data_IF_366907669169
#
_entry.id   IF_366907669169
#
_cell.length_a   1.000
_cell.length_b   1.000
_cell.length_c   1.000
_cell.angle_alpha   90.00
_cell.angle_beta   90.00
_cell.angle_gamma   90.00
#
_symmetry.space_group_name_H-M   'P 1'
#
loop_
_entity.id
_entity.type
_entity.pdbx_description
1 polymer ?
#
# COMPACT_ATOMS: atom_id res chain seq x y z
N UNK A 1 -15.24 -10.56 -22.60
CA UNK A 1 -13.77 -10.33 -22.22
C UNK A 1 -13.73 -9.46 -21.57
N UNK A 2 -14.31 -8.15 -21.84
CA UNK A 2 -14.15 -6.98 -21.33
C UNK A 2 -14.93 -7.09 -19.73
N UNK A 3 -15.85 -7.39 -19.28
CA UNK A 3 -16.50 -7.63 -18.00
C UNK A 3 -15.98 -8.89 -17.29
N UNK A 4 -15.23 -10.11 -17.97
CA UNK A 4 -14.74 -10.40 -16.82
C UNK A 4 -13.19 -10.15 -16.28
N UNK A 5 -12.52 -9.13 -17.19
CA UNK A 5 -11.23 -8.67 -17.19
C UNK A 5 -12.30 -7.40 -15.98
N UNK A 6 -12.92 -6.98 -16.05
CA UNK A 6 -13.96 -6.15 -14.96
C UNK A 6 -13.75 -6.49 -14.25
N UNK A 7 -14.72 -7.68 -13.89
CA UNK A 7 -14.93 -8.80 -12.48
C UNK A 7 -13.31 -8.67 -12.27
N UNK A 8 -12.14 -9.29 -12.57
CA UNK A 8 -10.74 -9.76 -12.17
C UNK A 8 -10.23 -8.93 -11.36
N UNK A 9 -10.22 -7.33 -12.28
CA UNK A 9 -9.45 -5.96 -11.59
C UNK A 9 -10.17 -5.84 -9.91
N UNK A 10 -11.86 -5.89 -9.93
CA UNK A 10 -12.52 -5.59 -9.02
C UNK A 10 -12.35 -6.14 -7.41
N UNK A 11 -12.04 -7.65 -7.90
CA UNK A 11 -11.59 -8.46 -6.97
C UNK A 11 -10.05 -8.45 -6.00
N UNK A 12 -9.17 -8.30 -7.38
CA UNK A 12 -8.20 -7.88 -7.18
C UNK A 12 -7.75 -6.69 -6.00
N UNK A 13 -8.48 -5.57 -6.83
CA UNK A 13 -8.33 -4.50 -5.46
C UNK A 13 -9.37 -4.46 -4.52
N UNK A 14 -10.00 -5.06 -4.31
CA UNK A 14 -10.56 -5.53 -3.21
C UNK A 14 -9.94 -6.13 -2.14
N UNK A 15 -9.40 -7.48 -2.49
CA UNK A 15 -8.77 -7.74 -1.79
C UNK A 15 -7.26 -7.28 -1.51
N UNK A 16 -6.92 -6.73 -2.37
CA UNK A 16 -5.41 -5.38 -1.81
C UNK A 16 -5.78 -4.59 -0.69
N UNK A 17 -7.22 -4.10 -0.96
CA UNK A 17 -7.44 -3.22 -0.02
C UNK A 17 -7.69 -3.70 1.38
N UNK A 18 -8.13 -4.87 1.59
CA UNK A 18 -8.28 -5.79 2.89
C UNK A 18 -7.01 -6.16 3.26
N UNK A 19 -5.94 -6.48 2.55
CA UNK A 19 -4.42 -6.80 2.66
C UNK A 19 -3.32 -5.37 3.28
N UNK A 20 -4.02 -4.49 2.96
CA UNK A 20 -3.41 -3.43 3.70
C UNK A 20 -3.99 -2.30 4.24
N UNK A 21 -5.57 -2.97 4.83
CA UNK A 21 -6.36 -2.46 6.17
C UNK A 21 -6.37 -3.28 7.73
N UNK A 22 -5.94 -4.13 6.81
CA UNK A 22 -5.84 -5.61 8.21
C UNK A 22 -4.36 -5.28 9.11
N UNK A 23 -3.39 -4.78 8.33
CA UNK A 23 -2.04 -4.21 9.00
C UNK A 23 -2.77 -3.56 10.46
N UNK A 24 -3.42 -2.25 9.94
CA UNK A 24 -4.30 -1.62 10.87
C UNK A 24 -4.13 -2.11 12.51
N UNK A 25 -5.45 -3.12 11.77
CA UNK A 25 -5.97 -3.88 13.48
C UNK A 25 -4.68 -4.66 13.80
N UNK A 26 -4.47 -5.52 13.01
CA UNK A 26 -3.34 -6.82 13.23
C UNK A 26 -1.75 -5.75 14.49
N UNK A 27 -1.28 -4.97 14.09
CA UNK A 27 -0.56 -4.00 14.60
C UNK A 27 -1.12 -3.75 16.04
N UNK A 28 -2.27 -2.90 15.81
CA UNK A 28 -3.06 -2.66 17.24
C UNK A 28 -3.49 -3.78 18.12
N UNK A 29 -3.77 -5.07 17.54
CA UNK A 29 -4.31 -6.26 18.44
C UNK A 29 -2.51 -7.00 18.70
N UNK A 30 -1.10 -6.98 18.37
CA UNK A 30 -0.14 -7.44 18.65
C UNK A 30 0.70 -6.52 19.97
N UNK A 31 0.50 -5.27 19.53
CA UNK A 31 0.77 -4.34 20.39
C UNK A 31 0.48 -3.98 21.88
N UNK A 32 -1.14 -4.46 22.10
CA UNK A 32 -1.91 -4.39 22.99
C UNK A 32 -2.77 -5.34 23.76
N UNK A 33 -2.67 -6.53 22.73
CA UNK A 33 -3.28 -7.74 23.76
C UNK A 33 -2.21 -8.96 23.74
N UNK A 34 -1.94 -9.51 22.56
CA UNK A 34 -1.09 -10.53 22.47
C UNK A 34 0.53 -10.90 22.42
N UNK A 35 0.67 -9.44 21.80
CA UNK A 35 2.11 -9.27 21.57
C UNK A 35 2.60 -9.80 20.02
N UNK A 36 3.68 -9.67 19.63
CA UNK A 36 4.16 -10.14 18.15
C UNK A 36 4.02 -11.04 18.07
N UNK A 37 4.88 -12.23 18.67
CA UNK A 37 5.08 -12.88 18.61
C UNK A 37 3.86 -14.11 18.35
N UNK A 38 2.89 -14.13 19.40
CA UNK A 38 1.61 -14.82 19.36
C UNK A 38 0.67 -14.36 18.24
N UNK A 39 0.73 -12.78 17.81
CA UNK A 39 0.27 -12.83 16.19
C UNK A 39 0.41 -12.95 15.48
N UNK A 40 1.96 -13.24 14.84
CA UNK A 40 2.35 -13.35 13.77
C UNK A 40 2.21 -15.16 13.85
N UNK A 41 2.13 -15.51 14.83
CA UNK A 41 1.66 -17.16 14.92
C UNK A 41 0.35 -17.72 14.50
N UNK A 42 -0.36 -17.23 15.48
CA UNK A 42 -1.96 -17.07 15.02
C UNK A 42 -2.67 -16.28 13.49
N UNK A 43 -2.19 -15.74 13.56
CA UNK A 43 -2.49 -15.33 11.81
C UNK A 43 -2.11 -15.90 10.86
N UNK A 44 -0.44 -16.60 11.34
CA UNK A 44 0.06 -17.46 9.87
C UNK A 44 -0.76 -18.28 9.90
N UNK A 45 -1.08 -19.19 11.09
CA UNK A 45 -2.46 -20.39 10.44
C UNK A 45 -3.87 -19.69 10.31
N UNK A 46 -4.12 -18.92 10.01
CA UNK A 46 -5.34 -18.08 9.50
C UNK A 46 -4.87 -17.94 7.95
N UNK A 47 -3.67 -17.19 7.68
CA UNK A 47 -2.90 -17.42 6.70
C UNK A 47 -3.08 -18.67 5.47
N UNK A 48 -2.57 -19.61 6.07
CA UNK A 48 -2.59 -21.05 5.80
C UNK A 48 -3.69 -21.71 5.79
N UNK A 49 -4.89 -21.57 6.16
CA UNK A 49 -6.41 -21.81 6.03
C UNK A 49 -6.94 -21.57 4.83
N UNK A 50 -6.93 -20.18 4.43
CA UNK A 50 -6.92 -19.11 3.47
C UNK A 50 -6.43 -19.70 2.50
N UNK A 51 -5.15 -20.31 2.32
CA UNK A 51 -4.88 -21.09 1.27
C UNK A 51 -5.26 -22.15 0.89
N UNK A 52 -5.46 -22.83 2.34
CA UNK A 52 -5.93 -24.33 1.94
C UNK A 52 -7.88 -24.28 1.39
N UNK A 53 -8.42 -23.23 2.01
CA UNK A 53 -9.61 -22.82 1.09
C UNK A 53 -9.34 -22.83 -0.23
N UNK A 54 -8.75 -21.42 -0.81
CA UNK A 54 -8.19 -21.75 -2.33
C UNK A 54 -7.99 -22.55 -3.16
N UNK A 55 -6.57 -23.89 -2.47
CA UNK A 55 -6.45 -24.98 -2.98
C UNK A 55 -7.77 -26.04 -3.28
N UNK A 56 -8.66 -25.85 -2.03
CA UNK A 56 -9.70 -27.20 -2.54
C UNK A 56 -10.78 -26.97 -2.89
N UNK A 57 -11.28 -25.18 -2.68
CA UNK A 57 -12.31 -24.79 -2.91
C UNK A 57 -12.81 -23.55 -4.27
N UNK A 58 -11.25 -23.46 -4.81
CA UNK A 58 -11.26 -22.82 -6.04
C UNK A 58 -12.48 -22.34 -7.15
N UNK A 59 -12.88 -23.38 -7.38
CA UNK A 59 -13.99 -23.49 -8.12
C UNK A 59 -15.59 -23.35 -7.29
N UNK A 60 -15.48 -23.37 -6.48
CA UNK A 60 -16.26 -22.76 -5.78
C UNK A 60 -16.96 -21.43 -5.12
N UNK A 61 -17.12 -20.08 -5.30
CA UNK A 61 -17.34 -19.08 -5.44
C UNK A 61 -17.28 -18.59 -4.17
N UNK A 62 -18.14 -19.07 -3.03
CA UNK A 62 -18.07 -18.83 -2.07
C UNK A 62 -17.04 -19.13 -1.19
N UNK A 63 -16.21 -20.09 -1.20
CA UNK A 63 -14.76 -20.89 -0.85
C UNK A 63 -13.61 -19.80 -1.49
N UNK A 64 -13.83 -19.41 -2.75
CA UNK A 64 -12.95 -18.41 -2.88
C UNK A 64 -12.57 -17.10 -2.45
N UNK A 65 -13.97 -17.05 -2.39
CA UNK A 65 -13.93 -15.51 -1.83
C UNK A 65 -13.41 -15.14 -0.07
N UNK A 66 -13.99 -16.69 0.67
CA UNK A 66 -13.68 -16.99 1.96
C UNK A 66 -11.95 -16.83 2.27
N UNK A 67 -11.45 -17.99 1.28
CA UNK A 67 -9.73 -18.13 1.44
C UNK A 67 -9.41 -16.82 1.15
N UNK A 68 -9.45 -16.02 0.24
CA UNK A 68 -9.54 -14.40 0.30
C UNK A 68 -8.98 -13.84 1.19
N UNK A 69 -10.18 -13.86 1.68
CA UNK A 69 -10.27 -12.90 2.93
C UNK A 69 -9.71 -13.20 4.71
N UNK A 70 -9.60 -15.17 4.56
CA UNK A 70 -8.55 -15.07 5.93
C UNK A 70 -7.49 -14.73 5.33
N UNK A 71 -6.90 -14.62 4.08
CA UNK A 71 -5.62 -14.53 3.35
C UNK A 71 -5.39 -12.69 3.72
N UNK A 72 -6.13 -12.02 3.18
CA UNK A 72 -6.04 -10.81 4.04
C UNK A 72 -6.04 -10.29 5.24
N UNK A 73 -6.99 -10.99 5.83
CA UNK A 73 -6.99 -11.37 7.72
C UNK A 73 -5.66 -11.61 7.81
N UNK A 74 -5.22 -12.49 7.43
CA UNK A 74 -3.61 -13.36 8.03
C UNK A 74 -2.80 -12.50 7.87
N UNK A 75 -2.41 -12.20 6.71
CA UNK A 75 -1.20 -10.97 6.31
C UNK A 75 -1.52 -9.89 7.29
N UNK A 76 -2.89 -9.32 7.60
CA UNK A 76 -2.82 -8.33 8.44
C UNK A 76 -2.30 -7.97 9.41
N UNK A 77 -1.96 -9.54 10.35
CA UNK A 77 -0.94 -9.07 11.91
C UNK A 77 0.53 -9.50 11.29
N UNK A 78 0.86 -10.48 10.42
CA UNK A 78 1.88 -10.96 9.44
C UNK A 78 2.51 -9.57 8.91
N UNK A 79 2.65 -8.93 8.48
CA UNK A 79 3.14 -7.71 8.02
C UNK A 79 4.02 -6.59 8.81
N UNK A 80 2.88 -5.72 9.40
CA UNK A 80 3.42 -5.15 10.42
C UNK A 80 4.21 -5.43 11.25
N UNK A 81 4.02 -6.98 11.85
CA UNK A 81 4.57 -7.74 13.12
C UNK A 81 5.59 -8.18 12.53
N UNK A 82 6.14 -8.83 11.56
CA UNK A 82 7.38 -9.27 11.43
C UNK A 82 8.21 -8.13 11.52
N UNK A 83 8.86 -7.05 10.88
CA UNK A 83 9.52 -6.56 10.49
C UNK A 83 9.86 -5.55 11.72
N UNK A 84 9.03 -5.31 13.14
CA UNK A 84 9.19 -4.78 13.87
C UNK A 84 9.73 -6.10 15.00
N UNK A 85 9.10 -7.23 15.21
CA UNK A 85 9.76 -8.50 15.65
C UNK A 85 11.03 -8.99 15.54
N UNK A 86 11.19 -8.51 14.17
CA UNK A 86 12.79 -8.78 14.06
C UNK A 86 13.66 -7.32 14.34
N UNK A 87 13.59 -6.04 14.68
CA UNK A 87 13.82 -5.02 15.92
C UNK A 87 13.84 -5.68 16.99
N UNK A 88 12.82 -6.15 17.61
CA UNK A 88 12.87 -6.36 18.71
C UNK A 88 14.12 -7.47 18.88
N UNK A 89 14.80 -7.90 18.41
CA UNK A 89 15.37 -8.70 18.28
C UNK A 89 17.15 -8.77 18.67
N UNK A 90 17.10 -6.84 18.32
CA UNK A 90 18.50 -6.18 18.61
C UNK A 90 18.45 -5.14 19.88
N UNK A 91 19.35 -5.42 20.56
CA UNK A 91 19.98 -4.32 21.56
C UNK A 91 20.96 -3.37 21.23
N UNK A 92 21.51 -2.87 22.36
CA UNK A 92 22.44 -1.79 22.30
C UNK A 92 23.64 -3.00 22.06
N UNK A 93 24.15 -4.31 22.41
CA UNK A 93 25.20 -4.58 22.14
C UNK A 93 25.43 -5.65 20.87
N UNK A 94 24.32 -5.58 20.12
CA UNK A 94 24.17 -6.25 18.96
C UNK A 94 23.70 -5.40 17.77
N UNK A 95 23.00 -3.97 17.85
CA UNK A 95 22.56 -2.94 16.94
C UNK A 95 23.11 -2.83 15.83
N UNK A 96 24.81 -2.86 15.81
CA UNK A 96 25.56 -2.67 15.04
C UNK A 96 25.16 -3.44 13.60
N UNK A 97 24.59 -4.77 13.83
CA UNK A 97 24.21 -6.30 12.95
C UNK A 97 22.89 -5.93 12.82
N UNK A 98 21.98 -5.12 13.11
CA UNK A 98 20.56 -4.77 13.13
C UNK A 98 20.42 -4.15 10.96
N UNK A 99 21.05 -3.53 11.04
CA UNK A 99 21.39 -2.77 9.52
C UNK A 99 21.76 -3.88 8.42
N UNK A 100 22.76 -4.69 8.48
CA UNK A 100 22.85 -5.96 7.32
C UNK A 100 21.40 -7.17 7.76
N UNK A 101 20.79 -7.19 8.72
CA UNK A 101 19.71 -7.98 9.02
C UNK A 101 18.74 -7.74 8.26
N UNK A 102 18.36 -6.20 8.51
CA UNK A 102 16.83 -5.52 7.47
C UNK A 102 17.07 -5.12 5.89
N UNK A 103 18.54 -5.00 5.77
CA UNK A 103 18.99 -5.29 3.77
C UNK A 103 18.80 -6.92 3.84
N UNK A 104 19.50 -7.62 4.65
CA UNK A 104 19.13 -9.08 3.93
C UNK A 104 17.72 -9.58 3.80
N UNK A 105 16.72 -9.17 5.17
CA UNK A 105 15.43 -9.28 4.90
C UNK A 105 14.71 -8.55 3.59
N UNK A 106 14.80 -7.59 3.56
CA UNK A 106 14.60 -6.74 2.68
C UNK A 106 14.82 -7.50 1.31
N UNK A 107 16.17 -7.80 0.79
CA UNK A 107 16.71 -8.69 -0.45
C UNK A 107 15.57 -9.89 -0.51
N UNK A 108 15.77 -10.55 0.76
CA UNK A 108 14.85 -11.59 0.78
C UNK A 108 13.80 -11.82 0.38
N UNK A 109 12.56 -10.88 1.07
CA UNK A 109 11.61 -10.03 0.10
C UNK A 109 11.60 -10.30 -1.50
N UNK A 110 12.51 -9.48 -1.58
CA UNK A 110 12.52 -9.25 -3.35
C UNK A 110 12.54 -10.21 -3.70
N UNK A 111 13.68 -11.04 -3.68
CA UNK A 111 13.92 -12.56 -4.45
C UNK A 111 12.39 -13.76 -4.09
N UNK A 112 12.41 -13.41 -3.25
CA UNK A 112 10.85 -14.64 -2.96
C UNK A 112 10.11 -13.86 -3.77
N UNK A 113 9.45 -12.70 -4.33
CA UNK A 113 8.41 -11.98 -5.00
C UNK A 113 9.32 -12.30 -6.51
N UNK A 114 10.48 -12.26 -6.56
CA UNK A 114 11.05 -12.57 -8.38
C UNK A 114 10.44 -13.91 -8.78
N UNK A 115 10.90 -15.13 -7.92
CA UNK A 115 10.34 -16.30 -8.14
C UNK A 115 8.62 -16.91 -7.86
N UNK A 116 8.32 -15.71 -7.04
CA UNK A 116 6.63 -16.48 -6.76
C UNK A 116 5.94 -16.05 -8.15
N UNK A 117 6.46 -14.11 -8.38
CA UNK A 117 6.29 -13.93 -9.67
C UNK A 117 6.38 -14.37 -11.10
N UNK A 118 7.65 -15.20 -11.03
CA UNK A 118 7.89 -15.61 -12.46
C UNK A 118 7.56 -16.94 -12.50
N UNK A 119 7.39 -17.77 -11.23
CA UNK A 119 7.37 -19.54 -11.23
C UNK A 119 5.43 -19.94 -11.14
N UNK A 120 4.77 -18.80 -10.53
CA UNK A 120 3.50 -19.45 -9.92
C UNK A 120 2.43 -19.08 -11.33
N UNK A 121 2.59 -18.56 -12.63
CA UNK A 121 1.71 -18.22 -13.01
C UNK A 121 2.10 -19.96 -13.96
N UNK A 122 3.35 -20.11 -13.87
CA UNK A 122 3.82 -21.50 -14.56
C UNK A 122 2.85 -22.77 -14.62
N UNK A 123 3.11 -22.81 -12.96
CA UNK A 123 2.30 -23.75 -11.82
C UNK A 123 0.48 -23.84 -12.10
N UNK A 124 0.42 -22.31 -11.87
CA UNK A 124 -0.97 -21.78 -12.35
C UNK A 124 -1.46 -22.68 -13.98
N UNK A 125 -0.72 -22.66 -15.38
CA UNK A 125 -1.21 -23.26 -16.35
C UNK A 125 -0.94 -24.68 -16.44
N UNK A 126 -0.11 -24.80 -15.72
CA UNK A 126 0.34 -27.11 -15.83
C UNK A 126 0.36 -27.64 -15.34
N UNK A 127 -0.12 -27.49 -13.73
CA UNK A 127 -0.82 -27.84 -12.45
C UNK A 127 -1.99 -27.60 -12.59
N UNK A 128 -2.56 -26.71 -12.17
CA UNK A 128 -3.88 -26.57 -12.33
C UNK A 128 -3.79 -25.24 -11.20
N UNK A 129 -4.84 -24.98 -10.45
CA UNK A 129 -5.14 -23.50 -9.65
C UNK A 129 -5.11 -24.13 -8.13
N UNK A 130 -5.65 -25.47 -7.94
CA UNK A 130 -5.56 -26.12 -6.48
C UNK A 130 -4.34 -26.37 -5.80
N UNK A 131 -3.11 -26.26 -7.41
CA UNK A 131 -1.71 -26.94 -7.10
C UNK A 131 -0.79 -25.46 -6.54
N UNK A 132 -1.35 -24.49 -7.85
CA UNK A 132 -0.87 -23.24 -7.16
C UNK A 132 -1.23 -22.46 -6.07
N UNK A 133 -2.31 -22.61 -5.96
CA UNK A 133 -2.44 -21.84 -4.45
C UNK A 133 -2.17 -22.45 -3.50
N UNK A 134 -1.86 -23.63 -3.49
CA UNK A 134 -1.58 -24.77 -2.31
C UNK A 134 0.00 -24.74 -1.89
N UNK A 135 0.74 -24.04 -2.91
CA UNK A 135 2.56 -23.91 -2.65
C UNK A 135 2.49 -23.08 -1.50
N UNK A 136 2.39 -21.77 -1.76
CA UNK A 136 1.88 -20.65 -1.16
C UNK A 136 1.97 -21.17 0.62
N UNK A 137 0.56 -22.22 0.41
CA UNK A 137 -0.07 -22.12 1.57
C UNK A 137 0.93 -23.56 2.61
N UNK A 138 1.61 -24.57 1.63
CA UNK A 138 2.49 -25.33 2.50
C UNK A 138 3.88 -24.46 2.30
N UNK A 139 4.25 -23.40 1.93
CA UNK A 139 5.70 -22.88 2.34
C UNK A 139 5.02 -21.96 3.49
N UNK A 140 3.91 -21.20 3.58
CA UNK A 140 3.75 -19.94 4.89
C UNK A 140 3.48 -21.70 5.96
N UNK A 141 3.00 -22.45 5.92
CA UNK A 141 3.07 -23.48 7.11
C UNK A 141 4.43 -24.02 7.67
N UNK A 142 5.48 -24.16 6.52
CA UNK A 142 6.85 -24.62 7.00
C UNK A 142 7.37 -23.64 7.62
N UNK A 143 7.39 -21.76 7.31
CA UNK A 143 7.74 -20.81 7.57
C UNK A 143 7.15 -20.60 9.33
N UNK A 144 5.96 -21.06 9.57
CA UNK A 144 5.19 -20.68 10.94
C UNK A 144 5.56 -22.10 11.55
N UNK A 145 5.84 -23.16 11.25
CA UNK A 145 7.02 -24.22 11.74
C UNK A 145 8.16 -24.27 12.22
N UNK A 146 8.98 -23.46 11.61
CA UNK A 146 9.97 -23.10 11.67
C UNK A 146 10.20 -21.90 12.81
N UNK A 147 9.27 -20.69 12.88
CA UNK A 147 8.97 -19.91 13.74
C UNK A 147 8.74 -20.51 15.18
N UNK A 148 7.70 -21.16 14.98
CA UNK A 148 7.36 -22.46 16.57
C UNK A 148 8.46 -23.13 17.24
N UNK A 149 9.30 -23.42 16.57
CA UNK A 149 10.31 -24.40 16.61
C UNK A 149 11.49 -23.55 17.37
N UNK A 150 11.67 -22.08 16.90
CA UNK A 150 12.59 -21.30 17.41
C UNK A 150 12.64 -20.70 18.24
N UNK A 151 10.93 -20.63 18.85
CA UNK A 151 10.44 -19.85 20.07
C UNK A 151 10.96 -19.19 21.09
N UNK A 152 11.71 -20.58 21.49
CA UNK A 152 12.53 -20.60 22.68
C UNK A 152 13.79 -19.19 22.51
N UNK A 153 14.19 -19.14 20.72
CA UNK A 153 15.53 -18.41 21.16
C UNK A 153 15.26 -17.18 20.79
N UNK A 154 13.90 -16.65 20.89
CA UNK A 154 13.52 -14.66 20.66
C UNK A 154 13.37 -14.16 21.78
N UNK A 155 13.65 -13.36 21.55
CA UNK A 155 13.72 -11.75 22.65
C UNK A 155 11.80 -11.66 22.38
N UNK A 156 11.18 -11.89 22.91
CA UNK A 156 9.42 -11.68 23.20
C UNK A 156 9.21 -10.70 23.85
N UNK A 157 9.09 -9.20 23.82
CA UNK A 157 8.45 -8.49 24.23
C UNK A 157 7.38 -8.59 24.61
N UNK A 158 6.75 -8.10 25.49
CA UNK A 158 5.68 -8.13 26.07
C UNK A 158 4.26 -6.91 25.47
N UNK A 159 3.07 -6.98 25.50
CA UNK A 159 2.31 -5.68 25.28
C UNK A 159 2.45 -4.47 26.36
N UNK A 160 2.73 -3.39 24.82
CA UNK A 160 2.73 -2.48 25.97
C UNK A 160 1.16 -1.90 26.83
N UNK A 161 1.23 -1.47 28.12
CA UNK A 161 0.16 -0.92 28.90
C UNK A 161 -0.78 0.65 27.84
N UNK A 162 -1.74 0.59 28.53
CA UNK A 162 -2.54 1.99 27.65
C UNK A 162 -1.32 2.91 27.77
N UNK A 163 -1.29 3.85 26.83
CA UNK A 163 -0.78 5.47 27.13
C UNK A 163 -1.95 6.24 26.90
N UNK A 164 -1.88 7.02 28.61
CA UNK A 164 -3.08 7.89 28.70
C UNK A 164 -2.68 9.30 27.60
N UNK A 165 -1.94 9.29 26.95
CA UNK A 165 -1.19 10.25 26.47
C UNK A 165 -1.05 9.87 24.34
N UNK A 166 -1.62 8.88 23.96
CA UNK A 166 -1.56 8.06 23.09
C UNK A 166 -2.40 8.77 21.70
N UNK A 167 -2.17 9.01 20.36
CA UNK A 167 -2.28 9.92 19.65
C UNK A 167 -4.38 9.59 19.26
N UNK A 168 -4.95 8.77 19.84
CA UNK A 168 -6.56 8.69 19.69
C UNK A 168 -6.66 9.43 21.39
N UNK A 169 -6.29 9.43 22.31
CA UNK A 169 -6.50 10.01 23.23
C UNK A 169 -6.39 11.59 23.23
N UNK A 170 -5.19 12.45 22.74
CA UNK A 170 -5.02 13.41 22.28
C UNK A 170 -6.68 14.06 21.29
N UNK A 171 -6.61 13.32 20.33
CA UNK A 171 -7.47 13.66 19.32
C UNK A 171 -9.36 13.54 19.77
N UNK A 172 -9.15 12.41 20.89
CA UNK A 172 -10.77 12.74 21.70
C UNK A 172 -11.08 13.89 22.65
N UNK A 173 -9.67 14.25 22.68
CA UNK A 173 -9.47 15.52 24.16
C UNK A 173 -9.83 16.52 23.40
N UNK A 174 -9.18 16.72 22.57
CA UNK A 174 -9.15 17.81 21.00
C UNK A 174 -10.66 18.12 20.46
N UNK A 175 -11.00 17.01 20.07
CA UNK A 175 -12.48 16.35 19.47
C UNK A 175 -13.63 16.77 20.64
N UNK A 176 -13.33 16.97 21.45
CA UNK A 176 -14.27 16.36 23.03
C UNK A 176 -14.18 18.55 23.50
N UNK A 177 -13.11 19.20 23.27
CA UNK A 177 -12.63 20.33 24.10
C UNK A 177 -14.18 21.78 23.82
N UNK A 178 -14.15 21.67 22.55
CA UNK A 178 -15.69 22.57 21.98
C UNK A 178 -15.91 22.06 21.10
N UNK A 179 -17.21 22.79 20.64
CA UNK A 179 -18.42 22.69 19.85
C UNK A 179 -18.04 22.73 17.95
N UNK A 180 -16.65 23.61 17.50
CA UNK A 180 -16.03 23.29 16.75
C UNK A 180 -15.65 21.93 15.95
N UNK A 181 -15.22 21.78 16.98
CA UNK A 181 -14.58 20.27 16.92
C UNK A 181 -15.54 18.69 17.02
N UNK A 182 -16.65 18.75 17.80
CA UNK A 182 -17.48 17.91 17.65
C UNK A 182 -18.67 18.43 16.54
N UNK A 183 -18.97 19.38 16.42
CA UNK A 183 -19.57 19.76 14.43
C UNK A 183 -18.51 18.86 13.90
N UNK A 184 -17.48 19.03 13.65
CA UNK A 184 -16.56 18.42 12.48
C UNK A 184 -16.54 16.88 12.57
N UNK A 185 -16.42 16.65 13.79
CA UNK A 185 -16.11 14.73 14.36
C UNK A 185 -17.82 14.46 13.63
N UNK A 186 -18.75 15.33 14.03
CA UNK A 186 -20.54 14.48 13.76
C UNK A 186 -20.42 15.01 12.41
N UNK A 187 -20.03 15.62 11.31
CA UNK A 187 -20.41 16.22 9.66
C UNK A 187 -19.40 14.60 9.72
N UNK A 188 -18.31 14.49 9.90
CA UNK A 188 -17.72 13.02 9.68
C UNK A 188 -18.44 11.91 9.70
N UNK A 189 -18.70 11.36 10.88
CA UNK A 189 -19.80 10.36 11.16
C UNK A 189 -21.03 10.76 10.01
N UNK A 190 -21.51 11.64 10.34
CA UNK A 190 -22.70 11.82 9.10
C UNK A 190 -22.37 11.60 7.71
N UNK A 191 -21.22 12.24 7.45
CA UNK A 191 -20.67 11.49 5.69
C UNK A 191 -20.38 10.21 5.83
N UNK A 192 -19.94 9.64 7.03
CA UNK A 192 -20.01 8.24 7.00
C UNK A 192 -21.00 7.46 6.82
N UNK A 193 -22.33 8.28 7.64
CA UNK A 193 -23.22 7.04 7.49
C UNK A 193 -24.00 7.26 5.83
N UNK A 194 -23.55 8.52 5.56
CA UNK A 194 -24.28 8.92 3.66
C UNK A 194 -23.43 7.63 3.45
N UNK A 195 -22.07 7.65 3.28
CA UNK A 195 -21.72 6.31 2.53
C UNK A 195 -21.55 5.31 2.66
N UNK A 196 -22.31 4.90 3.85
CA UNK A 196 -22.60 3.81 3.99
C UNK A 196 -24.45 3.32 3.21
N UNK A 197 -25.12 4.86 2.83
CA UNK A 197 -26.38 4.00 2.58
C UNK A 197 -26.50 4.17 1.38
N UNK A 198 -24.78 4.72 0.27
CA UNK A 198 -24.91 4.27 -1.10
C UNK A 198 -24.46 2.79 -1.14
N UNK A 199 -24.37 1.83 -0.53
CA UNK A 199 -23.70 0.63 -0.62
C UNK A 199 -24.54 -0.26 -2.09
N UNK A 200 -25.79 -0.08 -1.93
CA UNK A 200 -26.51 -0.61 -2.69
C UNK A 200 -26.39 0.11 -4.12
N UNK A 201 -25.69 0.98 -4.46
CA UNK A 201 -25.25 1.86 -5.86
C UNK A 201 -23.75 1.39 -6.03
N UNK A 202 -22.62 1.38 -5.25
CA UNK A 202 -21.38 1.54 -4.85
C UNK A 202 -21.05 0.42 -4.26
N UNK A 203 -21.55 -0.58 -4.40
CA UNK A 203 -21.08 -1.87 -3.25
C UNK A 203 -20.68 -1.63 -1.76
N UNK A 204 -20.54 -2.84 -1.09
CA UNK A 204 -20.06 -2.70 0.24
C UNK A 204 -18.77 -2.20 0.73
N UNK A 205 -17.12 -2.13 -0.04
CA UNK A 205 -16.17 -1.98 0.17
C UNK A 205 -15.54 -0.67 -0.08
N UNK A 206 -16.38 0.09 -1.53
CA UNK A 206 -15.79 1.94 -1.44
C UNK A 206 -17.27 2.41 -0.94
N UNK A 207 -18.26 1.84 -0.33
CA UNK A 207 -18.85 2.73 0.61
C UNK A 207 -18.42 2.68 2.18
N UNK A 208 -17.26 1.53 2.25
CA UNK A 208 -17.03 1.18 3.66
C UNK A 208 -15.62 2.16 3.57
N UNK A 209 -15.18 2.47 2.46
CA UNK A 209 -13.89 3.12 2.15
C UNK A 209 -13.89 4.67 2.43
N UNK A 210 -14.62 4.87 1.84
CA UNK A 210 -15.52 6.36 1.63
C UNK A 210 -16.28 6.79 3.20
N UNK A 211 -16.53 6.12 3.87
CA UNK A 211 -16.91 6.15 5.45
C UNK A 211 -15.62 6.38 6.04
N UNK A 212 -15.00 5.71 5.96
CA UNK A 212 -13.33 5.44 6.63
C UNK A 212 -12.77 6.93 6.36
N UNK A 213 -12.67 7.25 4.97
CA UNK A 213 -11.96 8.12 4.77
C UNK A 213 -12.65 9.92 5.15
N UNK A 214 -13.98 9.77 5.45
CA UNK A 214 -14.88 10.95 5.28
C UNK A 214 -14.48 11.03 7.36
N UNK A 215 -14.55 10.30 8.09
CA UNK A 215 -14.23 10.28 9.40
C UNK A 215 -12.85 10.53 9.70
N UNK A 216 -11.69 10.17 8.72
CA UNK A 216 -10.54 10.12 9.36
C UNK A 216 -10.06 11.67 8.86
N UNK A 217 -10.46 12.32 7.50
CA UNK A 217 -10.23 13.36 6.89
C UNK A 217 -11.00 14.51 7.83
N UNK A 218 -12.73 14.38 7.95
CA UNK A 218 -13.16 15.78 8.44
C UNK A 218 -12.20 15.28 10.19
N UNK A 219 -12.68 14.34 10.41
CA UNK A 219 -12.26 14.44 11.98
C UNK A 219 -10.85 14.75 12.28
N UNK A 220 -10.30 14.28 11.54
CA UNK A 220 -8.59 15.01 11.60
C UNK A 220 -8.68 16.44 11.18
N UNK A 221 -9.25 17.12 10.34
CA UNK A 221 -9.74 18.82 10.25
C UNK A 221 -10.02 19.11 11.51
N UNK A 222 -10.97 18.45 12.20
CA UNK A 222 -11.71 18.61 13.50
C UNK A 222 -10.46 18.61 14.35
N UNK A 223 -9.46 17.91 14.48
CA UNK A 223 -8.49 17.86 15.72
C UNK A 223 -7.23 19.02 15.25
N UNK A 224 -7.34 19.28 14.03
CA UNK A 224 -6.33 20.14 13.60
C UNK A 224 -6.54 21.61 14.23
N UNK A 225 -8.31 21.99 13.77
CA UNK A 225 -8.63 23.33 14.17
C UNK A 225 -8.62 23.40 16.34
N UNK A 226 -8.66 22.43 16.68
CA UNK A 226 -8.78 22.23 18.23
C UNK A 226 -7.41 21.69 18.90
N UNK A 227 -6.56 21.37 18.68
CA UNK A 227 -5.14 20.52 18.98
C UNK A 227 -4.64 21.12 20.04
N UNK A 228 -4.88 22.78 19.87
CA UNK A 228 -4.15 23.13 21.56
C UNK A 228 -5.28 23.34 22.16
N UNK A 229 -6.74 22.85 22.45
CA UNK A 229 -7.35 22.92 23.48
C UNK A 229 -7.03 21.72 24.46
N UNK A 230 -6.11 20.53 24.03
CA UNK A 230 -5.64 19.52 24.98
C UNK A 230 -4.73 20.00 25.54
N UNK A 231 -4.14 21.43 25.28
CA UNK A 231 -3.30 21.72 26.71
C UNK A 231 -3.77 21.94 28.04
N UNK A 232 -2.88 21.17 28.64
CA UNK A 232 -3.26 21.16 30.01
C UNK A 232 -3.75 20.08 30.51
N UNK A 233 -4.38 18.89 29.48
CA UNK A 233 -4.84 17.77 29.70
C UNK A 233 -3.75 16.54 29.43
N UNK A 234 -2.94 17.20 28.47
CA UNK A 234 -2.04 16.39 27.86
C UNK A 234 -0.19 16.69 27.52
N UNK A 235 0.46 16.40 27.45
CA UNK A 235 2.15 16.94 27.46
C UNK A 235 2.38 17.77 26.28
N UNK A 236 3.00 18.99 26.27
CA UNK A 236 3.14 19.36 24.88
C UNK A 236 4.00 18.32 23.97
N UNK A 237 4.57 17.50 24.41
CA UNK A 237 5.56 16.43 23.14
C UNK A 237 4.58 15.76 22.80
N UNK A 238 3.31 15.06 23.53
CA UNK A 238 2.43 14.28 22.60
C UNK A 238 1.56 15.08 21.64
N UNK A 239 1.35 16.81 21.98
CA UNK A 239 -0.02 17.68 21.41
C UNK A 239 1.02 17.94 19.84
N UNK A 240 2.18 17.99 19.94
CA UNK A 240 3.40 18.11 19.22
C UNK A 240 3.62 17.14 18.14
N UNK A 241 3.60 15.93 19.09
CA UNK A 241 3.40 14.36 18.08
C UNK A 241 2.02 14.07 17.24
N UNK A 242 1.15 14.65 17.77
CA UNK A 242 -0.28 14.80 16.99
C UNK A 242 -0.43 16.18 15.72
N UNK A 243 0.50 17.06 15.97
CA UNK A 243 0.46 17.69 14.91
C UNK A 243 1.36 17.10 13.93
N UNK A 244 2.48 16.67 14.37
CA UNK A 244 3.09 15.72 13.08
C UNK A 244 3.01 15.04 12.43
N UNK A 245 2.28 14.00 12.78
CA UNK A 245 1.49 12.93 12.51
C UNK A 245 0.10 13.71 11.46
N UNK A 246 -0.49 14.25 11.84
CA UNK A 246 -1.75 15.15 10.76
C UNK A 246 -1.10 15.87 9.55
N UNK A 247 0.21 16.73 10.01
CA UNK A 247 1.12 16.94 8.65
C UNK A 247 1.62 16.26 7.47
N UNK A 248 1.64 14.87 8.38
CA UNK A 248 2.49 13.80 7.44
C UNK A 248 1.34 13.40 6.77
N UNK A 249 0.08 12.99 7.37
CA UNK A 249 -1.25 12.62 6.55
C UNK A 249 -1.96 13.21 4.95
N UNK A 250 -1.34 14.66 5.07
CA UNK A 250 -1.50 15.68 3.48
C UNK A 250 -1.09 14.37 2.90
N UNK A 251 0.85 14.63 3.35
CA UNK A 251 1.76 14.09 1.95
C UNK A 251 0.88 12.64 1.69
N UNK A 252 0.54 11.84 2.59
CA UNK A 252 0.03 10.51 2.22
C UNK A 252 -1.38 10.66 1.48
N UNK A 253 -1.40 11.48 1.79
CA UNK A 253 -3.16 11.65 1.14
C UNK A 253 -2.90 11.89 -0.45
N UNK A 254 -1.29 12.98 -0.49
CA UNK A 254 -0.94 13.11 -1.89
C UNK A 254 0.22 12.04 -2.63
N UNK A 255 0.21 10.73 -2.01
CA UNK A 255 0.46 9.45 -1.81
C UNK A 255 -0.26 8.78 -2.79
N UNK A 256 -1.69 8.61 -2.34
CA UNK A 256 -2.54 7.84 -2.60
C UNK A 256 -2.69 7.63 -4.22
N UNK A 257 -2.75 8.55 -5.13
CA UNK A 257 -2.43 8.46 -6.74
C UNK A 257 -1.62 7.97 -6.86
N UNK A 258 -0.16 7.51 -6.64
CA UNK A 258 0.75 6.74 -6.72
C UNK A 258 0.94 5.25 -6.61
N UNK A 259 -0.06 5.07 -5.29
CA UNK A 259 -0.20 3.43 -5.31
C UNK A 259 -1.57 3.06 -6.52
N UNK A 260 -2.53 3.91 -6.55
CA UNK A 260 -3.50 3.29 -7.70
C UNK A 260 -2.88 2.88 -8.90
N UNK A 261 -1.75 3.76 -9.36
CA UNK A 261 -1.00 3.35 -10.08
C UNK A 261 0.03 2.11 -10.50
N UNK A 262 1.03 2.40 -9.52
CA UNK A 262 1.76 1.34 -8.44
C UNK A 262 0.91 -0.17 -8.75
N UNK A 263 -0.34 -0.11 -8.11
CA UNK A 263 -1.14 -1.68 -7.86
C UNK A 263 -1.47 -2.24 -9.13
N UNK A 264 -2.15 -1.33 -10.27
CA UNK A 264 -2.74 -1.95 -11.29
C UNK A 264 -1.86 -2.74 -12.48
N UNK A 265 -1.02 -2.86 -12.01
CA UNK A 265 0.83 -3.15 -12.74
C UNK A 265 0.35 -4.38 -12.68
N UNK A 266 -0.16 -5.59 -11.44
CA UNK A 266 -0.47 -6.63 -11.58
C UNK A 266 -2.57 -6.57 -11.95
N UNK A 267 -2.96 -5.63 -12.55
CA UNK A 267 -4.46 -5.97 -12.92
C UNK A 267 -4.40 -5.39 -14.74
N UNK A 268 -4.30 -4.04 -14.69
CA UNK A 268 -4.84 -3.45 -15.62
C UNK A 268 -3.08 -3.65 -16.53
N UNK A 269 -2.21 -3.46 -16.74
CA UNK A 269 -1.00 -4.12 -17.25
C UNK A 269 -1.06 -5.88 -17.36
N UNK A 270 -1.20 -6.46 -17.00
CA UNK A 270 -1.59 -8.06 -17.23
C UNK A 270 -2.56 -7.99 -18.18
N UNK A 271 -3.92 -7.59 -18.41
CA UNK A 271 -5.00 -7.48 -19.49
C UNK A 271 -4.22 -7.16 -20.60
N UNK A 272 -3.57 -5.89 -20.77
CA UNK A 272 -2.82 -5.44 -21.78
C UNK A 272 -1.92 -6.29 -22.16
N UNK A 273 -1.53 -6.72 -21.50
CA UNK A 273 -0.33 -7.92 -22.03
C UNK A 273 -0.57 -9.25 -22.63
N UNK A 274 -2.07 -9.54 -22.34
CA UNK A 274 -3.08 -10.44 -23.22
C UNK A 274 -3.19 -9.88 -24.50
N UNK A 275 -3.06 -8.86 -24.95
CA UNK A 275 -3.36 -8.38 -25.65
C UNK A 275 -2.63 -8.34 -26.99
N UNK A 276 -0.74 -8.54 -26.29
CA UNK A 276 0.05 -8.56 -26.77
C UNK A 276 1.08 -9.58 -27.24
N UNK A 277 1.69 -9.78 -28.77
CA UNK A 277 2.47 -10.64 -28.83
C UNK A 277 3.87 -11.59 -27.73
N UNK A 278 3.38 -12.33 -27.56
CA UNK A 278 4.69 -13.21 -26.62
C UNK A 278 5.08 -14.78 -26.90
N UNK A 279 5.87 -14.99 -26.84
CA UNK A 279 6.34 -16.59 -26.56
C UNK A 279 5.13 -17.65 -25.88
N UNK A 280 4.67 -18.59 -26.56
CA UNK A 280 3.87 -19.28 -26.51
C UNK A 280 3.61 -20.14 -24.86
N UNK A 281 5.06 -20.07 -24.31
CA UNK A 281 5.74 -20.55 -23.12
C UNK A 281 5.35 -19.19 -21.80
N UNK A 282 5.56 -18.27 -22.12
CA UNK A 282 5.11 -16.70 -21.42
C UNK A 282 3.83 -16.31 -20.79
N UNK A 283 3.79 -16.41 -19.99
CA UNK A 283 2.58 -15.60 -18.94
C UNK A 283 2.93 -14.78 -19.04
N UNK A 284 1.58 -13.34 -19.71
CA UNK A 284 1.16 -12.04 -19.16
C UNK A 284 1.64 -11.69 -18.20
N UNK A 285 1.54 -12.12 -16.91
CA UNK A 285 1.00 -12.06 -15.42
C UNK A 285 2.78 -12.46 -14.89
N UNK A 286 3.80 -13.22 -16.00
CA UNK A 286 5.17 -13.13 -15.34
C UNK A 286 5.91 -12.06 -15.46
N UNK A 287 5.45 -10.80 -16.12
CA UNK A 287 6.04 -9.61 -16.39
C UNK A 287 5.91 -8.98 -15.13
N UNK A 288 5.24 -9.07 -14.10
CA UNK A 288 5.51 -9.01 -12.89
C UNK A 288 6.42 -8.98 -12.13
N UNK A 289 7.36 -10.67 -12.48
CA UNK A 289 8.66 -10.57 -12.01
C UNK A 289 9.61 -9.49 -12.30
N UNK A 290 9.93 -8.54 -13.22
CA UNK A 290 10.86 -7.48 -13.61
C UNK A 290 10.53 -6.14 -12.15
N UNK A 291 9.49 -5.98 -11.54
CA UNK A 291 9.42 -5.47 -10.99
C UNK A 291 10.39 -5.66 -9.53
N UNK A 292 10.12 -6.82 -8.59
CA UNK A 292 11.35 -7.12 -7.99
C UNK A 292 12.65 -7.19 -8.25
N UNK A 293 12.74 -7.73 -9.44
CA UNK A 293 14.31 -7.60 -10.07
C UNK A 293 14.77 -6.18 -10.21
N UNK A 294 13.78 -5.23 -11.04
CA UNK A 294 14.42 -3.96 -11.01
C UNK A 294 15.04 -3.52 -9.38
N UNK A 295 13.77 -3.72 -8.60
CA UNK A 295 13.81 -2.87 -7.30
C UNK A 295 15.44 -3.28 -6.98
N UNK A 296 15.84 -4.39 -7.29
CA UNK A 296 16.89 -5.46 -6.72
C UNK A 296 18.42 -4.64 -7.07
N UNK A 297 18.28 -4.21 -8.57
CA UNK A 297 19.07 -3.57 -9.08
C UNK A 297 18.87 -1.89 -9.29
N UNK A 298 17.56 -1.40 -8.67
CA UNK A 298 17.61 0.20 -9.00
C UNK A 298 18.09 0.26 -7.18
N UNK A 299 17.77 0.09 -6.45
CA UNK A 299 18.15 0.78 -5.36
C UNK A 299 20.04 0.54 -4.76
N UNK A 300 20.38 -0.48 -4.93
CA UNK A 300 22.13 -0.06 -5.47
C UNK A 300 22.54 0.67 -6.27
N UNK A 301 21.94 1.00 -7.52
CA UNK A 301 22.32 2.08 -8.33
C UNK A 301 21.92 3.67 -7.91
N UNK A 302 20.70 3.87 -7.60
CA UNK A 302 20.35 5.09 -6.90
C UNK A 302 21.07 5.28 -6.44
N UNK A 303 21.91 4.61 -4.79
CA UNK A 303 22.89 4.65 -3.63
C UNK A 303 23.85 5.23 -4.26
N UNK A 304 24.85 4.21 -5.22
CA UNK A 304 26.17 4.05 -5.18
C UNK A 304 26.27 5.15 -6.72
N UNK A 305 25.16 5.69 -7.45
CA UNK A 305 25.72 6.03 -9.06
C UNK A 305 24.79 7.45 -8.76
N UNK A 306 23.11 7.18 -9.01
CA UNK A 306 22.42 8.34 -9.30
C UNK A 306 22.56 9.57 -8.30
N UNK A 307 22.52 9.37 -6.91
CA UNK A 307 22.23 10.17 -6.21
C UNK A 307 23.60 10.55 -5.59
N UNK A 308 24.63 9.84 -5.87
CA UNK A 308 25.93 10.42 -6.05
C UNK A 308 26.30 12.60 -7.23
N UNK A 309 25.72 11.10 -8.50
CA UNK A 309 26.21 12.02 -9.52
C UNK A 309 25.41 13.45 -9.49
N UNK A 310 24.15 13.25 -8.69
CA UNK A 310 23.25 14.58 -8.38
C UNK A 310 23.60 15.38 -7.74
N UNK A 311 24.02 15.17 -6.27
CA UNK A 311 24.88 15.69 -5.57
C UNK A 311 25.91 16.52 -5.86
N UNK A 312 26.72 15.99 -6.63
CA UNK A 312 27.97 16.40 -7.70
C UNK A 312 27.30 17.91 -8.48
N UNK A 313 26.29 17.66 -9.08
CA UNK A 313 25.78 18.66 -9.60
C UNK A 313 25.03 19.63 -8.85
N UNK A 314 24.98 19.65 -7.88
CA UNK A 314 24.74 20.53 -6.86
C UNK A 314 22.99 20.54 -6.59
N UNK A 315 22.42 19.28 -6.99
CA UNK A 315 20.91 19.14 -6.39
C UNK A 315 21.36 18.07 -5.25
N UNK A 316 20.37 18.73 -3.98
CA UNK A 316 19.93 18.20 -2.91
C UNK A 316 18.95 17.07 -3.24
N UNK A 317 19.53 15.50 -2.97
CA UNK A 317 18.22 14.94 -2.95
C UNK A 317 18.24 14.18 -1.35
N UNK A 318 16.79 15.38 -1.26
CA UNK A 318 15.89 14.98 -0.37
C UNK A 318 14.97 14.23 -0.05
N UNK A 319 14.16 13.96 0.85
CA UNK A 319 13.24 12.29 0.88
C UNK A 319 11.67 13.02 0.06
N UNK A 320 11.16 14.47 0.35
CA UNK A 320 10.11 14.67 -0.18
C UNK A 320 10.43 15.12 -1.83
N UNK A 321 11.78 15.52 -2.28
CA UNK A 321 12.14 15.45 -3.62
C UNK A 321 12.08 14.13 -4.38
N UNK A 322 12.32 13.19 -3.78
CA UNK A 322 12.65 11.77 -4.33
C UNK A 322 11.12 11.19 -4.25
N UNK A 323 10.22 11.53 -3.10
CA UNK A 323 8.75 11.38 -3.53
C UNK A 323 8.63 12.03 -4.45
N UNK A 324 8.31 13.70 -4.81
CA UNK A 324 7.78 14.04 -5.88
C UNK A 324 8.19 13.59 -7.03
N UNK A 325 9.59 13.26 -7.61
CA UNK A 325 9.66 12.62 -8.65
C UNK A 325 9.64 11.05 -8.96
N UNK A 326 9.35 10.36 -8.17
CA UNK A 326 8.62 9.11 -7.67
C UNK A 326 7.54 8.75 -8.53
N UNK A 327 6.60 10.00 -8.14
CA UNK A 327 4.76 10.08 -8.24
C UNK A 327 5.21 10.46 -10.14
N UNK A 328 5.62 11.44 -10.14
CA UNK A 328 5.73 12.00 -11.56
C UNK A 328 6.43 10.81 -12.64
N UNK A 329 7.33 9.47 -11.89
CA UNK A 329 7.77 8.74 -13.02
C UNK A 329 6.75 7.69 -12.83
N UNK A 330 6.15 7.71 -11.85
CA UNK A 330 4.33 6.17 -12.38
C UNK A 330 3.97 7.12 -13.26
N UNK A 331 3.43 8.18 -13.28
CA UNK A 331 2.55 9.10 -14.26
C UNK A 331 3.41 8.68 -15.48
N UNK A 332 4.30 9.56 -15.44
CA UNK A 332 5.26 8.87 -16.79
C UNK A 332 4.96 7.41 -17.27
N UNK A 333 5.08 6.62 -16.89
CA UNK A 333 5.52 4.98 -17.02
C UNK A 333 3.44 4.38 -17.70
N UNK A 334 2.38 5.70 -17.09
CA UNK A 334 0.93 5.40 -17.42
C UNK A 334 1.02 6.28 -18.85
N UNK A 335 2.00 7.41 -18.75
CA UNK A 335 1.20 7.62 -20.39
C UNK A 335 1.94 6.65 -21.43
N UNK A 336 3.55 6.39 -20.78
CA UNK A 336 3.84 4.65 -22.09
C UNK A 336 2.93 3.85 -22.26
N UNK A 337 2.21 3.52 -21.21
CA UNK A 337 1.23 1.83 -21.42
C UNK A 337 -0.10 2.72 -21.93
N UNK A 338 -0.56 3.56 -21.72
CA UNK A 338 -1.92 4.26 -22.44
C UNK A 338 -1.44 4.75 -23.51
N UNK A 339 -0.42 4.95 -24.39
CA UNK A 339 0.23 5.43 -25.91
C UNK A 339 0.37 3.76 -26.33
N UNK A 340 0.99 2.95 -25.75
CA UNK A 340 0.88 1.63 -26.39
C UNK A 340 -0.68 1.02 -26.50
N UNK A 341 -1.28 1.08 -25.36
CA UNK A 341 -3.37 1.07 -25.52
C UNK A 341 -4.12 1.67 -26.38
N UNK A 342 -3.81 2.96 -26.89
CA UNK A 342 -4.23 3.33 -27.99
C UNK A 342 -3.56 3.07 -29.94
N UNK A 343 -2.46 2.09 -29.48
CA UNK A 343 -1.81 1.54 -31.00
C UNK A 343 -2.23 0.22 -30.65
N UNK A 344 -2.56 -0.81 -29.77
CA UNK A 344 -3.14 -1.66 -29.53
C UNK A 344 -4.80 -1.79 -30.18
N UNK A 345 -5.79 -0.99 -29.94
CA UNK A 345 -7.03 -0.41 -29.79
C UNK A 345 -6.85 -0.16 -31.54
N UNK A 346 -6.22 0.54 -32.18
CA UNK A 346 -5.70 0.58 -33.44
C UNK A 346 -5.47 -0.84 -33.78
N UNK A 347 -5.51 -2.21 -33.76
CA UNK A 347 -5.08 -3.39 -34.35
C UNK A 347 -4.11 -4.10 -34.44
N UNK A 348 -2.75 -3.08 -34.10
CA UNK A 348 -1.69 -3.66 -34.43
C UNK A 348 -0.98 -4.23 -33.08
N UNK A 349 -0.95 -5.21 -33.22
CA UNK A 349 -0.33 -6.44 -32.12
C UNK A 349 1.20 -5.57 -32.21
N UNK A 350 1.68 -5.66 -31.00
CA UNK A 350 3.27 -5.48 -31.18
C UNK A 350 3.86 -6.48 -29.74
N UNK A 351 5.39 -6.64 -29.27
CA UNK A 351 5.63 -7.34 -28.63
C UNK A 351 5.52 -6.84 -27.27
N UNK A 352 5.72 -8.21 -26.48
CA UNK A 352 5.20 -7.68 -24.73
C UNK A 352 6.78 -7.02 -24.43
N UNK A 353 7.80 -7.41 -24.51
CA UNK A 353 8.74 -6.62 -24.50
C UNK A 353 9.10 -5.38 -23.98
N UNK A 354 8.20 -4.35 -25.07
CA UNK A 354 7.92 -3.00 -24.96
C UNK A 354 7.17 -2.48 -23.05
N UNK A 355 6.55 -3.55 -22.75
CA UNK A 355 6.21 -2.84 -21.25
C UNK A 355 7.37 -2.92 -20.27
N UNK A 356 8.50 -3.22 -20.65
CA UNK A 356 9.82 -3.76 -19.49
C UNK A 356 9.94 -2.33 -19.70
N UNK A 357 10.08 -0.72 -20.69
CA UNK A 357 9.86 0.65 -20.65
C UNK A 357 8.60 0.61 -18.87
N UNK A 358 7.52 0.50 -18.99
CA UNK A 358 6.74 1.69 -18.39
C UNK A 358 7.05 0.50 -16.94
N UNK A 359 7.49 -0.83 -16.65
CA UNK A 359 7.88 -1.33 -15.91
C UNK A 359 9.23 -0.61 -15.47
N UNK A 360 9.92 -0.54 -15.82
CA UNK A 360 11.50 -0.01 -15.71
C UNK A 360 10.97 1.58 -15.02
N UNK A 361 10.43 2.54 -15.66
CA UNK A 361 9.79 3.76 -15.05
C UNK A 361 9.08 3.74 -13.59
N UNK A 362 7.90 2.67 -13.38
CA UNK A 362 7.20 2.51 -12.35
C UNK A 362 7.96 2.39 -11.17
N UNK A 363 8.81 1.28 -11.50
CA UNK A 363 9.94 0.64 -10.39
C UNK A 363 10.67 1.67 -9.62
N UNK A 364 11.29 2.43 -10.39
CA UNK A 364 12.06 3.59 -10.16
C UNK A 364 11.25 4.61 -9.38
N UNK A 365 10.18 4.85 -9.67
CA UNK A 365 8.96 5.20 -8.78
C UNK A 365 8.83 4.90 -7.67
N UNK A 366 8.84 3.78 -7.43
CA UNK A 366 8.53 2.96 -6.33
C UNK A 366 9.69 2.83 -5.47
N UNK A 367 10.93 2.94 -6.04
CA UNK A 367 11.78 2.90 -5.54
C UNK A 367 12.50 4.43 -4.37
N UNK A 368 11.77 5.49 -5.43
CA UNK A 368 11.63 6.94 -4.75
C UNK A 368 10.45 7.15 -3.71
N UNK A 369 9.62 6.54 -3.94
CA UNK A 369 8.77 6.95 -2.97
C UNK A 369 8.50 6.10 -1.74
N UNK A 370 8.56 4.52 -2.35
CA UNK A 370 8.05 3.33 -1.21
C UNK A 370 8.66 3.65 -0.17
N UNK A 371 10.38 2.77 -0.12
CA UNK A 371 11.37 3.18 0.87
C UNK A 371 11.51 4.51 1.42
N UNK A 372 12.16 5.67 0.69
CA UNK A 372 11.66 7.05 0.81
C UNK A 372 10.86 7.35 2.21
N UNK A 373 9.39 7.22 1.63
CA UNK A 373 8.11 7.70 2.40
C UNK A 373 7.98 7.04 3.77
N UNK A 374 8.56 5.87 3.61
CA UNK A 374 8.74 5.01 5.04
C UNK A 374 9.70 5.44 5.96
N UNK A 375 10.84 5.59 5.39
CA UNK A 375 11.69 6.78 6.40
C UNK A 375 11.43 7.92 6.99
N UNK A 376 10.81 8.39 5.87
CA UNK A 376 10.75 9.66 6.05
C UNK A 376 9.46 10.13 7.31
N UNK A 377 8.00 9.37 6.99
CA UNK A 377 7.60 8.57 8.23
C UNK A 377 7.58 8.83 8.88
N UNK A 378 8.59 7.87 9.31
CA UNK A 378 9.36 7.13 10.87
C UNK A 378 10.27 8.48 11.29
N UNK A 379 10.41 9.30 10.41
CA UNK A 379 11.82 10.20 11.15
C UNK A 379 10.78 11.66 11.62
N UNK A 380 9.39 11.85 10.93
CA UNK A 380 8.45 12.60 11.45
C UNK A 380 7.61 12.86 12.88
N UNK A 381 7.70 11.53 13.12
CA UNK A 381 6.97 11.27 14.34
C UNK A 381 7.78 11.08 15.70
N UNK A 382 7.15 11.12 16.54
CA UNK A 382 7.31 10.58 17.79
C UNK A 382 7.63 9.12 18.46
N UNK A 383 8.39 8.95 19.10
CA UNK A 383 8.35 7.08 19.38
C UNK A 383 7.12 6.78 20.03
N UNK A 384 6.61 7.23 20.11
CA UNK A 384 4.83 6.68 21.24
C UNK A 384 3.57 6.57 19.76
N UNK A 385 4.11 7.53 18.84
CA UNK A 385 3.31 7.24 17.44
C UNK A 385 3.84 7.08 16.35
N UNK A 386 5.25 5.82 16.07
CA UNK A 386 5.23 5.89 15.24
C UNK A 386 4.78 4.88 14.54
N UNK A 387 3.96 3.57 15.54
CA UNK A 387 2.97 2.39 14.89
C UNK A 387 1.72 3.43 14.68
N UNK A 388 1.19 4.00 14.79
CA UNK A 388 0.20 4.90 13.99
C UNK A 388 0.58 5.65 12.71
N UNK A 389 2.00 6.54 12.37
CA UNK A 389 2.00 6.31 11.31
C UNK A 389 2.41 5.75 10.16
N UNK A 390 2.80 4.52 11.24
CA UNK A 390 2.79 3.13 9.62
C UNK A 390 1.67 3.12 9.32
N UNK A 391 0.65 2.77 10.15
CA UNK A 391 -0.37 2.27 10.23
C UNK A 391 -1.56 3.13 9.19
N UNK A 392 -1.31 4.08 9.13
CA UNK A 392 -1.37 5.53 7.92
C UNK A 392 -0.92 5.45 6.59
N UNK A 393 0.46 4.92 7.07
CA UNK A 393 1.11 4.44 5.66
C UNK A 393 0.47 3.93 4.73
N UNK A 394 -0.15 2.43 5.56
CA UNK A 394 -0.49 1.14 5.08
C UNK A 394 -1.74 1.43 4.44
N UNK A 395 -2.63 2.46 5.13
CA UNK A 395 -4.07 2.87 4.85
C UNK A 395 -3.89 4.23 3.41
N UNK A 396 -2.74 4.31 3.06
CA UNK A 396 -2.60 4.93 1.81
C UNK A 396 -2.47 4.43 0.79
N UNK A 397 -2.17 2.91 0.97
CA UNK A 397 -2.61 2.12 -0.39
C UNK A 397 -3.87 1.72 -0.29
N UNK A 398 -4.13 1.73 0.45
CA UNK A 398 -5.69 1.49 0.90
C UNK A 398 -6.45 1.95 -0.32
N UNK A 399 -6.23 3.52 -0.03
CA UNK A 399 -6.94 4.72 -0.30
C UNK A 399 -6.59 4.63 -2.06
N UNK A 400 -5.33 4.39 -2.56
CA UNK A 400 -5.00 4.15 -3.54
C UNK A 400 -6.00 3.32 -4.67
N UNK A 401 -5.65 2.12 -3.72
CA UNK A 401 -6.65 0.56 -4.36
C UNK A 401 -8.37 1.22 -4.52
N UNK A 402 -9.01 1.81 -3.60
CA UNK A 402 -10.16 2.89 -3.73
C UNK A 402 -10.10 3.68 -4.43
N UNK A 403 -9.06 4.36 -4.90
CA UNK A 403 -9.53 5.46 -6.47
C UNK A 403 -9.85 4.58 -7.59
N UNK A 404 -8.76 3.43 -7.34
CA UNK A 404 -9.40 2.39 -8.87
C UNK A 404 -10.33 1.36 -9.07
N UNK A 405 -11.12 1.25 -7.82
CA UNK A 405 -12.46 0.82 -8.05
C UNK A 405 -13.41 1.71 -8.19
N UNK A 406 -13.25 3.11 -7.52
CA UNK A 406 -14.30 4.38 -8.04
C UNK A 406 -14.15 4.56 -9.27
N UNK A 407 -13.14 4.79 -9.83
CA UNK A 407 -13.18 4.84 -11.36
C UNK A 407 -13.19 3.74 -12.43
N UNK A 408 -13.32 2.60 -11.66
CA UNK A 408 -13.84 1.17 -12.61
C UNK A 408 -15.67 1.48 -12.52
N UNK A 409 -15.93 1.92 -11.27
CA UNK A 409 -17.36 2.14 -11.05
C UNK A 409 -17.69 3.36 -12.05
N UNK A 410 -17.09 4.33 -11.81
CA UNK A 410 -17.69 5.68 -13.07
C UNK A 410 -17.80 5.10 -14.41
N UNK A 411 -17.14 4.40 -14.95
CA UNK A 411 -16.51 3.63 -16.43
C UNK A 411 -17.56 2.57 -16.85
N UNK A 412 -18.36 2.58 -15.70
CA UNK A 412 -19.73 1.61 -15.71
C UNK A 412 -20.94 2.24 -16.37
N UNK A 413 -21.10 3.50 -16.37
CA UNK A 413 -21.87 4.19 -16.68
C UNK A 413 -22.30 4.79 -17.91
N UNK A 414 -23.23 4.85 -18.29
CA UNK A 414 -23.60 4.63 -20.21
C UNK A 414 -22.94 5.98 -20.71
N UNK A 415 -23.21 7.54 -19.93
CA UNK A 415 -22.83 8.60 -19.93
C UNK A 415 -21.52 9.01 -19.88
N UNK A 416 -21.19 7.93 -19.17
CA UNK A 416 -19.57 8.48 -18.72
C UNK A 416 -18.89 8.20 -20.08
N UNK A 417 -19.47 6.27 -20.17
CA UNK A 417 -18.87 5.69 -21.83
C UNK A 417 -18.94 6.37 -22.88
N UNK A 418 -19.98 7.42 -23.26
CA UNK A 418 -20.50 8.05 -24.31
C UNK A 418 -19.65 9.01 -24.67
N UNK A 419 -19.51 9.91 -23.57
CA UNK A 419 -18.62 10.98 -23.56
C UNK A 419 -17.14 11.19 -23.70
N UNK A 420 -16.49 9.71 -23.13
CA UNK A 420 -15.19 9.28 -23.63
C UNK A 420 -14.96 8.55 -25.10
N UNK A 421 -16.09 8.36 -25.34
CA UNK A 421 -16.14 7.77 -27.03
C UNK A 421 -16.23 9.10 -27.72
N UNK A 422 -16.66 10.09 -27.25
CA UNK A 422 -17.27 11.25 -28.31
C UNK A 422 -15.63 12.34 -28.12
N UNK A 423 -14.99 12.13 -27.32
CA UNK A 423 -13.42 12.55 -26.86
C UNK A 423 -12.37 11.92 -27.90
N UNK A 424 -13.17 10.75 -28.84
CA UNK A 424 -11.97 9.93 -29.57
C UNK A 424 -11.00 8.99 -28.96
N UNK A 425 -11.51 8.68 -27.74
CA UNK A 425 -10.56 7.62 -27.21
C UNK A 425 -11.50 6.01 -26.70
N UNK A 426 -10.39 5.29 -26.71
CA UNK A 426 -11.60 3.98 -26.34
C UNK A 426 -11.47 4.25 -24.97
N UNK A 427 -12.19 3.47 -23.89
CA UNK A 427 -12.39 3.69 -22.60
C UNK A 427 -11.22 2.89 -21.75
N UNK A 428 -10.55 1.92 -22.32
CA UNK A 428 -9.40 1.45 -21.41
C UNK A 428 -7.83 2.66 -21.47
N UNK A 429 -7.90 2.93 -22.97
CA UNK A 429 -6.28 3.83 -23.09
C UNK A 429 -6.95 5.43 -22.21
N UNK A 430 -8.51 5.99 -22.24
CA UNK A 430 -8.53 6.86 -21.55
C UNK A 430 -8.66 7.23 -20.08
N UNK A 431 -8.82 5.36 -19.76
CA UNK A 431 -8.55 5.20 -17.43
C UNK A 431 -7.20 5.13 -17.78
N UNK A 432 -6.14 4.92 -18.55
CA UNK A 432 -4.80 5.25 -18.45
C UNK A 432 -4.12 6.56 -18.50
N UNK A 433 -4.29 7.17 -19.38
CA UNK A 433 -4.13 8.80 -19.12
C UNK A 433 -4.98 9.05 -18.12
N UNK A 434 -6.01 9.26 -17.68
CA UNK A 434 -6.59 9.57 -16.93
C UNK A 434 -5.70 9.60 -15.23
N UNK A 435 -5.78 8.28 -15.46
CA UNK A 435 -4.51 7.99 -13.81
C UNK A 435 -3.07 8.50 -13.62
N UNK A 436 -2.55 8.73 -15.12
CA UNK A 436 -1.02 9.50 -15.34
C UNK A 436 -1.28 10.74 -15.34
N UNK A 437 -2.74 11.72 -15.20
CA UNK A 437 -2.93 13.16 -15.51
C UNK A 437 -3.23 13.42 -13.75
N UNK A 438 -3.77 12.14 -13.25
CA UNK A 438 -3.88 12.13 -11.69
C UNK A 438 -3.04 12.09 -11.01
N UNK A 439 -1.71 11.19 -11.23
CA UNK A 439 -0.22 11.33 -10.79
C UNK A 439 0.42 12.40 -10.56
N UNK A 440 0.35 13.10 -11.77
CA UNK A 440 0.93 14.44 -12.42
C UNK A 440 0.17 15.48 -11.56
N UNK A 441 -1.12 15.80 -11.24
CA UNK A 441 -1.14 16.74 -10.60
C UNK A 441 -0.70 16.40 -9.01
N UNK A 442 -1.02 14.92 -8.59
CA UNK A 442 -1.19 14.89 -7.49
C UNK A 442 0.85 15.03 -7.24
N UNK A 443 1.61 15.19 -8.18
CA UNK A 443 3.20 15.26 -8.18
C UNK A 443 3.15 16.58 -7.84
N UNK A 444 2.36 17.04 -8.36
CA UNK A 444 3.15 19.07 -8.30
C UNK A 444 2.15 19.05 -6.93
N UNK A 445 1.49 18.95 -6.92
CA UNK A 445 0.38 19.11 -5.21
C UNK A 445 1.69 18.95 -4.42
N UNK A 446 1.91 17.94 -4.08
CA UNK A 446 2.91 17.04 -3.31
C UNK A 446 4.57 17.63 -3.63
N UNK A 447 4.55 18.66 -4.64
CA UNK A 447 5.89 19.09 -4.18
C UNK A 447 5.95 20.71 -4.07
N UNK A 448 4.58 21.44 -3.85
CA UNK A 448 3.96 22.42 -4.08
C UNK A 448 4.04 22.27 -2.23
N UNK A 449 3.41 21.44 -1.52
CA UNK A 449 2.97 21.32 -0.09
C UNK A 449 4.79 20.95 0.34
N UNK A 450 5.61 19.96 -0.03
CA UNK A 450 6.64 19.72 -0.06
C UNK A 450 8.05 21.14 0.31
N UNK A 451 7.64 22.05 -0.23
CA UNK A 451 8.61 23.38 -0.17
C UNK A 451 8.35 23.81 0.94
N UNK A 452 6.78 23.84 1.91
CA UNK A 452 6.64 24.45 2.88
C UNK A 452 6.86 23.83 4.15
N UNK A 453 7.02 22.31 4.27
CA UNK A 453 6.83 21.36 5.15
C UNK A 453 8.33 21.41 5.95
N UNK A 454 7.39 21.74 6.93
CA UNK A 454 8.60 22.00 8.57
C UNK A 454 9.01 20.46 8.77
N UNK A 455 10.20 20.40 8.57
CA UNK A 455 11.50 19.05 8.99
C UNK A 455 11.10 18.83 10.40
N UNK A 456 10.88 18.15 10.61
CA UNK A 456 10.94 18.14 12.25
C UNK A 456 11.55 16.47 12.36
N UNK A 457 12.94 16.24 13.43
CA UNK A 457 13.79 15.27 13.56
C UNK A 457 13.30 14.73 14.89
N UNK A 458 12.48 13.23 15.09
CA UNK A 458 12.41 12.54 15.72
C UNK A 458 13.26 11.60 16.12
N UNK A 459 14.61 11.36 15.70
CA UNK A 459 14.98 10.38 15.91
C UNK A 459 15.89 10.38 17.24
N UNK A 460 15.99 9.26 18.02
CA UNK A 460 16.50 9.05 19.50
C UNK A 460 17.82 9.96 19.67
N UNK A 461 17.74 10.98 19.90
CA UNK A 461 19.55 11.26 20.72
C UNK A 461 20.53 10.33 21.33
N UNK A 462 21.07 9.89 20.69
CA UNK A 462 22.47 9.54 21.34
C UNK A 462 22.86 9.21 23.10
#
# INVERSE_FOLDING_TARGET
EAERGGAAKEVFHTFVIGVYFFPLLGGWIADRFFGKYNTIFWLSLVYCLGQACLAFFVFNRIGFYVGLSLIALGSGGIKPCVSAFVGDQFDQTNKHRAKVVFDAFYWIINFGSLFASGLMPIFLSSLGPSIAFGIPGVLMFVSTFVLWIARKQYVMLPPTPPDPHSFLNVCRTALGADVRGRVMAGVGVAAAIGSLLLIPKLGFVIAACLALVSVIGLGGIGVWLQLDAARGKHPEEAIAGVRSVLRVLVLFALVTPFWSLFDQKASTWVLQADAMTKPSWFQSSQMQALNPALVMLLIPFNNLVLYPALRKRGYEVTALRRMTAGIAFAGLSWIVVGAMQVVLNGGTAFSITWQVLPYALLTLGEVLVSATGLEFAYSQAPLAMKGVIMAFWSLSVTIGNLWVLVVNAGVKNDSVIGFIKSSGFEVTAFQMFFFAGFAFAAALAFGLVARSYPLADHYRKA
#
